data_IF_148637847567
#
_entry.id   IF_148637847567
#
_cell.length_a   1.000
_cell.length_b   1.000
_cell.length_c   1.000
_cell.angle_alpha   90.00
_cell.angle_beta   90.00
_cell.angle_gamma   90.00
#
_symmetry.space_group_name_H-M   'P 1'
#
loop_
_entity.id
_entity.type
_entity.pdbx_description
1 polymer ?
#
# COMPACT_ATOMS: atom_id res chain seq x y z
N UNK A 1 49.43 -4.83 5.90
CA UNK A 1 48.46 -4.41 5.28
C UNK A 1 48.37 -3.37 4.35
N UNK A 2 48.33 -3.89 2.88
CA UNK A 2 48.38 -3.22 1.65
C UNK A 2 46.91 -2.20 1.86
N UNK A 3 47.21 -0.95 1.53
CA UNK A 3 45.83 0.16 1.68
C UNK A 3 45.19 0.23 0.14
N UNK A 4 45.24 -0.95 -0.31
CA UNK A 4 44.46 -0.89 -1.48
C UNK A 4 43.27 -2.19 -1.64
N UNK A 5 43.53 -3.04 -0.81
CA UNK A 5 42.84 -4.24 -0.68
C UNK A 5 41.75 -3.93 0.53
N UNK A 6 41.89 -3.03 1.57
CA UNK A 6 40.48 -2.38 2.04
C UNK A 6 39.37 -1.64 1.09
N UNK A 7 40.18 -0.78 0.62
CA UNK A 7 39.30 -0.30 -0.08
C UNK A 7 38.42 -0.97 -1.39
N UNK A 8 38.91 -1.86 -2.09
CA UNK A 8 38.22 -2.80 -2.60
C UNK A 8 37.25 -3.42 -1.71
N UNK A 9 37.57 -4.00 -0.75
CA UNK A 9 36.78 -5.14 -0.28
C UNK A 9 35.77 -4.30 0.53
N UNK A 10 35.93 -3.03 1.05
CA UNK A 10 34.47 -1.82 1.25
C UNK A 10 33.72 -1.64 0.16
N UNK A 11 34.45 -1.53 -0.86
CA UNK A 11 33.61 -1.09 -2.37
C UNK A 11 32.50 -2.20 -2.72
N UNK A 12 33.10 -3.44 -2.58
CA UNK A 12 32.41 -4.61 -2.57
C UNK A 12 31.04 -5.03 -1.73
N UNK A 13 31.90 -5.16 -0.07
CA UNK A 13 30.54 -4.86 0.97
C UNK A 13 29.36 -3.89 0.76
N UNK A 14 29.69 -2.80 0.01
CA UNK A 14 28.92 -1.18 -0.26
C UNK A 14 27.47 -1.47 -1.39
N UNK A 15 28.42 -2.64 -2.10
CA UNK A 15 28.18 -2.77 -3.51
C UNK A 15 26.92 -3.84 -2.94
N UNK A 16 27.48 -4.76 -2.12
CA UNK A 16 26.28 -5.66 -1.66
C UNK A 16 25.27 -5.42 -1.12
N UNK A 17 25.64 -4.43 0.03
CA UNK A 17 24.23 -3.50 0.77
C UNK A 17 23.39 -2.96 0.20
N UNK A 18 24.07 -1.76 -1.08
CA UNK A 18 23.34 -0.99 -2.21
C UNK A 18 22.27 -1.82 -2.62
N UNK A 19 22.63 -3.54 -3.08
CA UNK A 19 21.85 -4.32 -3.61
C UNK A 19 20.50 -4.97 -2.69
N UNK A 20 20.76 -5.32 -1.60
CA UNK A 20 19.98 -5.42 -0.29
C UNK A 20 19.13 -4.27 -0.37
N UNK A 21 19.63 -3.33 0.34
CA UNK A 21 18.39 -1.59 0.26
C UNK A 21 17.64 -1.65 -0.70
N UNK A 22 17.91 -1.99 -2.24
CA UNK A 22 16.97 -1.25 -3.56
C UNK A 22 15.96 -2.56 -3.89
N UNK A 23 16.08 -3.89 -3.12
CA UNK A 23 15.28 -4.99 -3.14
C UNK A 23 14.32 -5.39 -1.91
N UNK A 24 14.70 -4.41 -0.53
CA UNK A 24 14.08 -3.85 0.04
C UNK A 24 13.13 -2.68 0.51
N UNK A 25 13.73 -1.70 -0.75
CA UNK A 25 13.05 -0.56 -1.18
C UNK A 25 11.48 -1.06 -1.89
N UNK A 26 11.74 -1.89 -3.05
CA UNK A 26 10.93 -2.46 -3.91
C UNK A 26 9.79 -3.32 -3.06
N UNK A 27 10.39 -4.11 -1.85
CA UNK A 27 9.35 -4.51 -1.11
C UNK A 27 8.41 -4.22 -0.55
N UNK A 28 8.88 -2.48 -0.14
CA UNK A 28 8.10 -1.90 1.13
C UNK A 28 7.28 -0.74 0.02
N UNK A 29 7.89 -0.57 -0.99
CA UNK A 29 6.95 -0.01 -1.88
C UNK A 29 5.72 -0.62 -2.65
N UNK A 30 5.74 -2.14 -2.82
CA UNK A 30 4.89 -3.05 -3.03
C UNK A 30 3.88 -3.30 -2.17
N UNK A 31 4.83 -3.58 -0.44
CA UNK A 31 3.89 -3.83 0.53
C UNK A 31 2.86 -2.92 0.98
N UNK A 32 3.19 -1.39 0.55
CA UNK A 32 2.50 -0.08 0.20
C UNK A 32 1.44 0.21 -0.58
N UNK A 33 1.49 -0.11 -1.69
CA UNK A 33 0.50 -0.32 -2.90
C UNK A 33 -0.09 -1.36 -2.40
N UNK A 34 -0.35 -2.79 -1.34
CA UNK A 34 -1.01 -3.44 -1.50
C UNK A 34 -2.01 -3.12 -0.67
N UNK A 35 -1.41 -2.67 0.45
CA UNK A 35 -2.08 -1.62 1.73
C UNK A 35 -2.81 -1.06 1.77
N UNK A 36 -2.83 0.51 1.00
CA UNK A 36 -3.27 1.34 0.25
C UNK A 36 -4.45 0.59 -0.66
N UNK A 37 -4.10 -0.37 -1.75
CA UNK A 37 -4.95 -0.99 -2.21
C UNK A 37 -6.60 -1.22 -1.29
N UNK A 38 -6.25 -2.37 -0.48
CA UNK A 38 -6.41 -3.04 0.47
C UNK A 38 -7.64 -1.97 1.48
N UNK A 39 -7.32 -0.82 1.62
CA UNK A 39 -8.19 0.52 2.69
C UNK A 39 -8.99 0.99 1.57
N UNK A 40 -8.64 1.31 0.53
CA UNK A 40 -9.19 1.74 -0.66
C UNK A 40 -10.30 0.51 -1.24
N UNK A 41 -10.07 -0.38 -0.96
CA UNK A 41 -11.42 -1.57 -0.96
C UNK A 41 -12.44 -1.30 0.49
N UNK A 42 -11.94 -1.76 1.19
CA UNK A 42 -12.43 -1.57 2.71
C UNK A 42 -13.40 -0.25 2.43
N UNK A 43 -13.03 0.95 2.29
CA UNK A 43 -13.37 2.27 2.09
C UNK A 43 -14.45 2.03 1.29
N UNK A 44 -14.67 1.58 -0.65
CA UNK A 44 -15.80 1.14 -1.29
C UNK A 44 -16.72 0.17 -0.83
N UNK A 45 -16.26 -0.57 0.16
CA UNK A 45 -17.00 -1.65 0.50
C UNK A 45 -18.12 -0.94 1.67
N UNK A 46 -17.90 0.38 2.07
CA UNK A 46 -18.57 0.79 3.53
C UNK A 46 -19.22 0.66 3.25
N UNK A 47 -20.60 0.07 4.53
CA UNK A 47 -21.45 0.03 4.81
C UNK A 47 -22.01 1.36 5.04
N UNK A 48 -23.47 1.28 4.63
CA UNK A 48 -23.91 2.71 4.91
C UNK A 48 -24.33 2.71 6.15
N UNK A 49 -23.83 4.43 6.77
CA UNK A 49 -23.45 4.52 8.35
C UNK A 49 -24.93 5.41 8.19
N UNK A 50 -25.81 4.43 9.97
CA UNK A 50 -26.82 5.36 9.84
C UNK A 50 -26.33 6.40 11.39
N UNK A 51 -26.03 7.94 10.71
CA UNK A 51 -25.93 8.96 11.39
C UNK A 51 -27.31 8.89 12.76
N UNK A 52 -27.33 8.98 13.25
CA UNK A 52 -28.49 9.03 14.57
C UNK A 52 -27.77 10.65 15.28
N UNK A 53 -29.13 11.38 15.04
CA UNK A 53 -28.50 12.20 16.58
C UNK A 53 -29.89 12.53 17.19
N UNK A 54 -29.09 12.61 18.00
CA UNK A 54 -30.22 13.04 19.47
C UNK A 54 -30.25 13.95 20.02
N UNK A 55 -31.10 15.55 19.63
CA UNK A 55 -31.36 16.31 20.36
C UNK A 55 -32.09 17.07 20.46
N UNK A 56 -33.02 17.48 21.08
CA UNK A 56 -33.97 19.01 21.59
C UNK A 56 -34.88 19.20 20.39
N UNK A 57 -35.56 18.09 19.76
CA UNK A 57 -36.74 18.03 18.80
C UNK A 57 -36.59 17.58 17.10
N UNK A 58 -35.08 16.82 17.26
CA UNK A 58 -34.88 16.35 16.15
C UNK A 58 -34.62 15.05 16.21
N UNK A 59 -35.41 14.22 16.62
CA UNK A 59 -35.04 12.41 16.66
C UNK A 59 -35.24 11.96 15.12
N UNK A 60 -34.41 11.30 14.71
CA UNK A 60 -34.05 10.67 13.50
C UNK A 60 -32.70 10.27 12.82
N UNK A 61 -32.54 9.05 12.49
CA UNK A 61 -31.22 8.27 12.05
C UNK A 61 -31.50 8.54 10.40
N UNK A 62 -30.16 9.08 9.83
CA UNK A 62 -30.27 9.46 8.42
C UNK A 62 -29.63 8.37 7.98
N UNK A 63 -29.60 7.57 6.83
CA UNK A 63 -28.51 6.80 6.27
C UNK A 63 -27.78 7.20 5.50
N UNK A 64 -26.63 7.07 5.73
CA UNK A 64 -25.59 8.46 4.53
C UNK A 64 -24.70 6.95 3.73
N UNK A 65 -25.58 6.82 2.35
CA UNK A 65 -25.26 6.24 1.31
C UNK A 65 -24.32 6.79 0.43
N UNK A 66 -22.99 7.02 0.37
CA UNK A 66 -21.54 6.95 -0.52
C UNK A 66 -22.42 7.31 -1.73
N UNK A 67 -21.48 8.12 -2.44
CA UNK A 67 -22.44 8.14 -4.11
C UNK A 67 -21.61 7.15 -4.39
N UNK A 68 -22.59 6.10 -5.43
CA UNK A 68 -22.43 5.04 -6.27
C UNK A 68 -21.17 5.13 -6.88
N UNK A 69 -20.53 6.43 -7.43
CA UNK A 69 -19.94 6.59 -8.55
C UNK A 69 -18.05 6.55 -8.24
N UNK A 70 -18.14 7.27 -6.74
CA UNK A 70 -16.82 7.62 -5.97
C UNK A 70 -16.69 5.92 -5.53
N UNK A 71 -18.00 4.95 -5.26
CA UNK A 71 -17.68 3.88 -4.66
C UNK A 71 -17.08 2.89 -5.50
N UNK A 72 -17.80 2.69 -6.40
CA UNK A 72 -17.23 2.21 -7.46
C UNK A 72 -15.29 2.48 -7.87
N UNK A 73 -15.31 3.89 -8.16
CA UNK A 73 -13.96 3.95 -8.59
C UNK A 73 -13.54 3.66 -7.24
N UNK A 74 -13.35 4.00 -5.84
CA UNK A 74 -12.70 3.43 -4.96
C UNK A 74 -12.69 1.88 -5.22
N UNK A 75 -13.20 0.93 -5.47
CA UNK A 75 -12.78 -0.41 -5.56
C UNK A 75 -11.98 -0.91 -7.04
N UNK A 76 -12.14 0.35 -7.87
CA UNK A 76 -11.72 -0.32 -9.08
C UNK A 76 -9.98 -0.09 -8.66
N UNK A 77 -10.12 1.51 -8.45
CA UNK A 77 -8.39 1.71 -7.66
C UNK A 77 -7.79 1.01 -6.85
N UNK A 78 -8.51 0.46 -5.84
CA UNK A 78 -8.14 -0.85 -4.87
C UNK A 78 -7.67 -1.63 -5.68
N UNK A 79 -8.11 -2.67 -6.46
CA UNK A 79 -8.29 -3.25 -7.24
C UNK A 79 -6.77 -3.47 -7.54
N UNK A 80 -7.03 -2.48 -9.10
CA UNK A 80 -5.73 -1.96 -9.71
C UNK A 80 -4.67 -2.03 -8.74
N UNK A 81 -4.29 -1.00 -7.32
CA UNK A 81 -3.46 -0.89 -6.58
C UNK A 81 -2.86 -2.46 -5.59
N UNK A 82 -3.75 -2.83 -5.52
CA UNK A 82 -3.40 -4.39 -5.01
C UNK A 82 -2.91 -5.28 -6.31
N UNK A 83 -3.54 -5.59 -7.18
CA UNK A 83 -3.01 -6.43 -8.29
C UNK A 83 -1.38 -5.64 -8.48
N UNK A 84 -1.26 -4.76 -8.64
CA UNK A 84 0.08 -3.72 -8.98
C UNK A 84 1.27 -4.51 -8.08
N UNK A 85 0.87 -4.19 -6.62
CA UNK A 85 1.69 -4.52 -5.76
C UNK A 85 1.57 -5.90 -5.59
N UNK A 86 0.97 -6.92 -5.71
CA UNK A 86 0.95 -8.20 -5.85
C UNK A 86 1.96 -8.73 -6.56
N UNK A 87 2.01 -8.24 -8.31
CA UNK A 87 3.07 -8.40 -9.33
C UNK A 87 4.19 -8.18 -9.22
N UNK A 88 4.24 -7.03 -8.51
CA UNK A 88 5.84 -6.07 -7.99
C UNK A 88 6.12 -7.27 -6.66
N UNK A 89 5.51 -7.35 -5.81
CA UNK A 89 6.06 -8.58 -4.68
C UNK A 89 6.67 -9.79 -5.75
N UNK A 90 5.53 -10.49 -6.48
CA UNK A 90 5.99 -11.77 -7.50
C UNK A 90 7.68 -11.19 -8.28
N UNK A 91 7.76 -10.42 -8.56
CA UNK A 91 8.99 -9.96 -9.21
C UNK A 91 9.92 -9.65 -8.63
N UNK A 92 10.07 -9.00 -7.33
CA UNK A 92 11.12 -9.37 -6.12
C UNK A 92 11.22 -10.70 -5.78
N UNK A 93 10.33 -11.49 -5.59
CA UNK A 93 11.05 -12.92 -5.04
C UNK A 93 11.13 -13.41 -6.41
N UNK A 94 10.98 -13.79 -7.70
CA UNK A 94 11.57 -14.37 -8.73
C UNK A 94 13.26 -13.60 -9.06
N UNK A 95 13.01 -12.21 -8.98
CA UNK A 95 14.83 -11.59 -8.86
C UNK A 95 15.42 -12.20 -7.70
N UNK A 96 15.34 -12.39 -6.31
CA UNK A 96 15.79 -12.61 -5.25
C UNK A 96 16.56 -14.13 -5.55
#
# INVERSE_FOLDING_TARGET
MEPGTDRRELEAAWRRLERRRRAGDRLAVATAAVLAGAVALLLGLAVPTRLCSQGAGYDGCVTSTPDPSVQVGLLVVGLVAVAVGVLALERVFLDA
#
